data_IF_566342530873
#
_entry.id   IF_566342530873
#
_cell.length_a   1.000
_cell.length_b   1.000
_cell.length_c   1.000
_cell.angle_alpha   90.00
_cell.angle_beta   90.00
_cell.angle_gamma   90.00
#
_symmetry.space_group_name_H-M   'P 1'
#
loop_
_entity.id
_entity.type
_entity.pdbx_description
1 polymer ?
#
# COMPACT_ATOMS: atom_id res chain seq x y z
N UNK A 1 -22.03 8.13 18.67
CA UNK A 1 -22.55 7.48 17.55
C UNK A 1 -21.66 8.03 16.40
N UNK A 2 -20.69 7.39 16.21
CA UNK A 2 -19.80 7.75 14.91
C UNK A 2 -20.95 7.93 13.44
N UNK A 3 -20.25 8.93 13.03
CA UNK A 3 -20.75 9.95 12.01
C UNK A 3 -20.03 9.38 10.40
N UNK A 4 -19.18 8.53 10.44
CA UNK A 4 -17.87 8.37 9.15
C UNK A 4 -19.49 7.89 8.31
N UNK A 5 -19.15 8.60 7.19
CA UNK A 5 -19.97 8.10 5.88
C UNK A 5 -18.88 6.83 5.33
N UNK A 6 -19.94 5.52 6.02
CA UNK A 6 -19.52 4.15 5.19
C UNK A 6 -19.60 3.75 3.66
N UNK A 7 -18.43 4.56 3.30
CA UNK A 7 -18.20 4.09 1.76
C UNK A 7 -18.11 2.71 1.74
N UNK A 8 -18.48 2.12 0.67
CA UNK A 8 -18.03 0.27 0.59
C UNK A 8 -16.92 0.43 0.25
N UNK A 9 -16.14 -0.87 0.32
CA UNK A 9 -14.81 -0.84 -0.36
C UNK A 9 -14.42 -0.95 -1.86
N UNK A 10 -15.79 -1.74 -2.75
CA UNK A 10 -15.74 -1.42 -3.92
C UNK A 10 -15.37 0.34 -4.75
N UNK A 11 -15.65 0.90 -4.19
CA UNK A 11 -15.39 2.43 -4.48
C UNK A 11 -14.07 2.33 -4.63
N UNK A 12 -13.17 2.11 -3.78
CA UNK A 12 -11.76 1.72 -3.68
C UNK A 12 -10.60 0.99 -4.73
N UNK A 13 -11.59 -0.44 -5.22
CA UNK A 13 -10.90 -0.81 -6.35
C UNK A 13 -10.26 -0.05 -7.75
N UNK A 14 -10.85 0.58 -8.06
CA UNK A 14 -10.37 1.67 -9.50
C UNK A 14 -9.23 2.12 -9.02
N UNK A 15 -8.94 2.56 -7.57
CA UNK A 15 -7.65 3.10 -7.70
C UNK A 15 -6.52 2.36 -7.76
N UNK A 16 -6.67 1.24 -7.13
CA UNK A 16 -5.35 0.12 -7.80
C UNK A 16 -5.51 -0.82 -9.15
N UNK A 17 -6.23 -0.24 -10.06
CA UNK A 17 -6.18 -0.49 -11.18
C UNK A 17 -6.09 0.44 -11.67
N UNK A 18 -5.70 2.05 -11.79
CA UNK A 18 -5.68 3.24 -12.25
C UNK A 18 -4.17 2.72 -13.78
N UNK A 19 -3.46 2.39 -12.46
CA UNK A 19 -1.54 2.18 -13.34
C UNK A 19 -1.79 1.24 -14.26
N UNK A 20 -2.29 0.34 -13.97
CA UNK A 20 -2.70 -0.72 -15.28
C UNK A 20 -3.33 -0.55 -16.36
N UNK A 21 -4.91 -0.27 -15.94
CA UNK A 21 -5.55 0.15 -16.92
C UNK A 21 -5.00 1.74 -17.74
N UNK A 22 -4.44 2.07 -17.40
CA UNK A 22 -3.47 3.90 -18.33
C UNK A 22 -2.88 2.80 -19.01
N UNK A 23 -2.37 1.74 -19.38
CA UNK A 23 -1.23 1.63 -20.32
C UNK A 23 -2.29 -0.20 -21.03
N UNK A 24 -3.96 -0.48 -20.84
CA UNK A 24 -4.22 -1.42 -21.08
C UNK A 24 -4.41 -2.81 -20.60
N UNK A 25 -4.21 -2.96 -18.94
CA UNK A 25 -3.29 -3.93 -18.46
C UNK A 25 -4.69 -4.11 -17.15
N UNK A 26 -5.02 -5.37 -17.05
CA UNK A 26 -5.78 -5.54 -15.38
C UNK A 26 -4.89 -7.34 -15.01
N UNK A 27 -5.67 -7.04 -13.98
CA UNK A 27 -5.93 -8.40 -13.34
C UNK A 27 -7.63 -9.00 -12.67
N UNK A 28 -7.48 -10.11 -12.81
CA UNK A 28 -8.95 -11.04 -12.74
C UNK A 28 -9.32 -11.68 -11.63
N UNK A 29 -8.54 -10.79 -10.25
CA UNK A 29 -9.17 -11.04 -8.60
C UNK A 29 -9.45 -9.48 -7.71
N UNK A 30 -10.31 -9.49 -6.87
CA UNK A 30 -10.56 -8.29 -6.09
C UNK A 30 -9.38 -7.58 -5.86
N UNK A 31 -9.18 -6.40 -5.08
CA UNK A 31 -8.09 -5.51 -5.17
C UNK A 31 -7.85 -6.14 -3.22
N UNK A 32 -8.64 -6.57 -2.64
CA UNK A 32 -8.92 -6.99 -0.96
C UNK A 32 -9.95 -7.31 -0.48
N UNK A 33 -9.51 -8.16 0.46
CA UNK A 33 -10.90 -8.98 1.30
C UNK A 33 -10.57 -8.15 2.64
N UNK A 34 -11.85 -8.64 3.58
CA UNK A 34 -11.35 -8.71 5.01
C UNK A 34 -10.65 -9.81 5.76
N UNK A 35 -10.62 -9.44 6.62
CA UNK A 35 -9.43 -10.36 7.27
C UNK A 35 -9.60 -10.31 9.04
N UNK A 36 -10.41 -11.80 9.46
CA UNK A 36 -10.46 -11.92 10.94
C UNK A 36 -9.30 -12.08 11.75
N UNK A 37 -9.78 -11.78 13.17
CA UNK A 37 -9.12 -11.88 14.29
C UNK A 37 -8.88 -13.35 14.64
N UNK A 38 -7.56 -13.74 14.11
CA UNK A 38 -7.51 -15.24 14.76
C UNK A 38 -8.67 -16.41 13.82
N UNK A 39 -9.38 -15.53 12.98
CA UNK A 39 -9.94 -16.68 12.24
C UNK A 39 -10.27 -16.71 10.94
N UNK A 40 -10.84 -16.69 9.84
CA UNK A 40 -10.72 -16.27 8.46
C UNK A 40 -9.71 -15.74 8.40
N UNK A 41 -9.36 -15.95 6.96
CA UNK A 41 -8.26 -15.31 6.54
C UNK A 41 -9.25 -14.09 5.47
N UNK A 42 -10.26 -15.18 4.55
CA UNK A 42 -11.12 -14.08 3.89
C UNK A 42 -12.38 -14.12 4.99
N UNK A 43 -12.48 -12.93 4.91
CA UNK A 43 -13.82 -12.49 6.47
C UNK A 43 -14.72 -11.27 5.49
N UNK A 44 -15.86 -11.69 5.18
CA UNK A 44 -16.81 -10.82 4.79
C UNK A 44 -17.16 -10.16 6.01
N UNK A 45 -18.57 -8.69 5.64
CA UNK A 45 -18.92 -8.73 4.42
C UNK A 45 -18.01 -7.22 3.90
N UNK A 46 -17.20 -6.83 4.52
CA UNK A 46 -16.42 -5.52 4.02
C UNK A 46 -15.19 -6.39 2.99
N UNK A 47 -14.98 -5.44 1.92
CA UNK A 47 -14.10 -5.89 0.88
C UNK A 47 -13.76 -4.71 -0.39
N UNK A 48 -12.62 -5.22 -0.58
CA UNK A 48 -12.33 -4.42 -1.85
C UNK A 48 -12.36 -5.18 -3.19
N UNK A 49 -13.73 -4.91 -4.05
CA UNK A 49 -13.61 -5.30 -5.26
C UNK A 49 -14.70 -4.84 -6.03
N UNK A 50 -14.27 -4.88 -7.32
CA UNK A 50 -15.15 -4.53 -8.71
C UNK A 50 -16.83 -5.41 -8.36
N UNK A 51 -16.14 -6.38 -7.57
CA UNK A 51 -17.58 -6.84 -7.54
C UNK A 51 -18.43 -6.67 -6.50
N UNK A 52 -20.06 -6.87 -6.54
CA UNK A 52 -20.73 -6.28 -5.39
C UNK A 52 -20.73 -7.31 -4.20
N UNK A 53 -20.70 -6.50 -3.24
CA UNK A 53 -20.30 -6.64 -1.89
C UNK A 53 -21.78 -6.31 -0.99
N UNK A 54 -22.84 -6.70 -1.58
CA UNK A 54 -24.43 -6.18 -1.36
C UNK A 54 -24.91 -6.26 0.41
N UNK A 55 -23.87 -7.04 1.40
CA UNK A 55 -24.18 -6.73 2.61
C UNK A 55 -23.12 -6.38 3.19
N UNK A 56 -22.04 -5.36 2.43
CA UNK A 56 -20.72 -4.22 3.05
C UNK A 56 -21.56 -3.33 3.87
N UNK A 57 -21.59 -3.07 5.15
CA UNK A 57 -21.77 -2.10 5.59
C UNK A 57 -21.40 -0.35 5.45
N UNK A 58 -20.29 -0.77 4.68
CA UNK A 58 -19.48 0.23 4.33
C UNK A 58 -17.88 0.08 5.34
N UNK A 59 -16.93 0.73 4.83
CA UNK A 59 -15.79 1.18 5.63
C UNK A 59 -16.05 1.74 7.05
N UNK A 60 -15.06 1.13 8.24
CA UNK A 60 -14.84 1.94 9.75
C UNK A 60 -14.10 1.92 10.36
N UNK A 61 -13.49 2.27 10.81
CA UNK A 61 -12.33 2.47 12.08
C UNK A 61 -11.72 1.30 12.47
N UNK A 62 -10.70 0.89 12.51
CA UNK A 62 -10.91 -0.66 13.17
C UNK A 62 -11.09 -1.96 12.39
N UNK A 63 -11.44 -2.04 11.15
CA UNK A 63 -11.47 -2.92 10.41
C UNK A 63 -10.28 -3.25 9.59
N UNK A 64 -9.84 -4.80 9.72
CA UNK A 64 -8.72 -5.30 8.85
C UNK A 64 -8.56 -5.61 7.09
N UNK A 65 -7.86 -5.14 6.34
CA UNK A 65 -8.54 -5.67 5.12
C UNK A 65 -7.40 -5.87 4.66
N UNK A 66 -7.17 -6.96 3.03
CA UNK A 66 -6.14 -7.12 2.33
C UNK A 66 -5.68 -5.65 1.82
N UNK A 67 -4.59 -5.62 0.38
CA UNK A 67 -4.62 -4.62 0.12
C UNK A 67 -3.41 -5.05 -1.47
N UNK A 68 -4.13 -5.86 -2.26
CA UNK A 68 -3.30 -6.73 -3.19
C UNK A 68 -3.40 -7.19 -4.53
N UNK A 69 -3.07 -5.42 -5.13
CA UNK A 69 -2.73 -5.43 -6.28
C UNK A 69 -2.32 -6.61 -7.20
N UNK A 70 -2.44 -6.70 -8.37
CA UNK A 70 -1.40 -7.97 -8.93
C UNK A 70 -1.87 -7.93 -10.70
N UNK A 71 -1.05 -8.14 -11.59
CA UNK A 71 -0.59 -8.39 -12.74
C UNK A 71 0.00 -10.45 -13.02
N UNK A 72 -0.50 -10.38 -14.56
CA UNK A 72 -0.45 -12.19 -14.53
C UNK A 72 -0.14 -11.95 -15.96
N UNK A 73 1.29 -12.35 -16.64
CA UNK A 73 1.25 -12.76 -17.81
C UNK A 73 1.72 -14.20 -18.13
N UNK A 74 0.10 -14.65 -18.82
CA UNK A 74 -0.12 -16.20 -18.85
C UNK A 74 1.19 -16.19 -19.62
N UNK A 75 1.92 -17.72 -19.45
CA UNK A 75 2.90 -18.63 -19.75
C UNK A 75 4.15 -17.49 -19.68
N UNK A 76 4.45 -16.70 -18.87
CA UNK A 76 5.68 -16.14 -18.24
C UNK A 76 5.80 -15.86 -16.74
N UNK A 77 5.48 -14.89 -16.23
CA UNK A 77 5.48 -14.37 -14.54
C UNK A 77 4.12 -13.86 -14.19
N UNK A 78 3.97 -13.58 -13.06
CA UNK A 78 2.77 -13.20 -12.37
C UNK A 78 3.70 -12.39 -11.39
N UNK A 79 2.70 -11.45 -10.44
CA UNK A 79 3.53 -9.84 -9.97
C UNK A 79 2.08 -9.95 -8.96
N UNK A 80 2.18 -10.20 -7.32
CA UNK A 80 1.35 -9.51 -6.29
C UNK A 80 2.18 -8.78 -5.57
N UNK A 81 1.29 -7.81 -5.08
CA UNK A 81 1.92 -6.62 -3.75
C UNK A 81 0.75 -6.61 -3.06
N UNK A 82 1.12 -7.67 -1.43
CA UNK A 82 0.03 -7.72 -0.59
C UNK A 82 0.71 -7.03 0.73
N UNK A 83 -0.12 -6.10 1.16
CA UNK A 83 -0.14 -5.79 2.80
C UNK A 83 -1.71 -5.98 3.25
N UNK A 84 -1.51 -6.22 5.08
CA UNK A 84 -2.87 -6.04 5.58
C UNK A 84 -3.44 -4.42 5.78
N UNK A 85 -3.75 -4.24 5.99
CA UNK A 85 -4.08 -2.58 6.01
C UNK A 85 -5.68 -2.32 7.28
N UNK A 86 -5.10 -1.34 8.30
CA UNK A 86 -5.89 -1.14 8.78
C UNK A 86 -6.67 0.31 8.91
N UNK A 87 -8.52 0.03 8.78
CA UNK A 87 -9.10 1.33 8.46
C UNK A 87 -8.88 2.21 9.41
N UNK A 88 -8.86 3.27 9.70
CA UNK A 88 -8.58 4.29 10.34
C UNK A 88 -9.01 5.47 10.29
N UNK A 89 -9.79 6.34 11.28
CA UNK A 89 -10.21 7.73 11.21
C UNK A 89 -8.72 8.37 10.98
N UNK A 90 -8.51 9.91 9.88
CA UNK A 90 -7.95 10.78 9.55
C UNK A 90 -8.14 11.92 9.80
N UNK A 91 -7.96 12.89 10.28
CA UNK A 91 -7.84 14.10 11.02
C UNK A 91 -6.68 15.01 10.24
N UNK A 92 -6.64 16.74 10.10
CA UNK A 92 -5.62 17.43 9.66
C UNK A 92 -4.54 17.05 10.57
N UNK A 93 -4.43 16.25 12.34
CA UNK A 93 -3.47 16.07 12.81
C UNK A 93 -2.91 15.35 12.91
N UNK A 94 -3.61 14.18 11.95
CA UNK A 94 -2.77 13.04 12.07
C UNK A 94 -2.08 12.50 11.47
N UNK A 95 -0.86 11.65 12.02
CA UNK A 95 -0.13 11.29 11.38
C UNK A 95 0.00 9.96 10.26
N UNK A 96 -0.51 10.29 9.43
CA UNK A 96 -0.75 9.95 8.04
C UNK A 96 -0.10 10.86 6.75
N UNK A 97 0.42 10.37 5.49
CA UNK A 97 1.16 10.84 4.64
C UNK A 97 0.29 12.09 3.94
N UNK A 98 -0.98 12.13 3.84
CA UNK A 98 -2.05 13.20 3.30
C UNK A 98 -3.28 13.99 4.17
N UNK A 99 -2.81 13.35 5.60
CA UNK A 99 -3.81 14.32 6.34
C UNK A 99 -3.33 15.65 6.30
N UNK A 100 -2.23 16.21 6.14
CA UNK A 100 -2.23 18.05 5.98
C UNK A 100 -2.49 18.18 5.09
N UNK A 101 -3.47 17.82 3.84
CA UNK A 101 -3.66 18.37 2.69
C UNK A 101 -4.96 18.10 2.89
N UNK A 102 -5.77 17.62 4.46
CA UNK A 102 -7.54 17.79 4.20
C UNK A 102 -7.75 18.67 4.26
N UNK A 103 -8.68 19.10 3.43
CA UNK A 103 -9.35 20.36 3.22
C UNK A 103 -10.68 21.08 4.39
N UNK A 104 -11.43 19.44 4.80
CA UNK A 104 -12.56 19.41 5.32
C UNK A 104 -12.45 18.19 5.92
N UNK A 105 -13.81 17.63 6.51
CA UNK A 105 -13.94 16.11 7.21
C UNK A 105 -15.24 16.14 6.06
N UNK A 106 -15.68 16.44 5.40
CA UNK A 106 -17.02 15.94 4.31
C UNK A 106 -18.31 15.88 5.32
N UNK A 107 -18.35 17.08 5.49
CA UNK A 107 -19.30 18.13 6.36
C UNK A 107 -19.73 17.04 7.77
N UNK A 108 -18.61 16.93 8.75
CA UNK A 108 -18.91 16.50 10.43
C UNK A 108 -18.91 15.00 9.91
N UNK A 109 -19.03 14.02 8.97
CA UNK A 109 -18.53 13.00 8.53
C UNK A 109 -17.57 12.10 8.47
N UNK A 110 -16.55 13.06 8.80
CA UNK A 110 -15.19 12.28 8.95
C UNK A 110 -14.09 12.10 7.63
N UNK A 111 -12.89 11.53 7.81
CA UNK A 111 -12.08 10.73 7.01
C UNK A 111 -11.43 9.80 7.27
N UNK A 112 -11.46 8.61 6.32
CA UNK A 112 -10.89 7.38 6.75
C UNK A 112 -9.55 7.29 5.74
N UNK A 113 -8.74 6.74 6.29
CA UNK A 113 -7.36 6.22 5.79
C UNK A 113 -7.06 4.52 5.80
N UNK A 114 -5.84 4.65 5.76
CA UNK A 114 -5.37 3.09 6.11
C UNK A 114 -3.84 3.02 7.07
N UNK A 115 -3.52 2.43 7.51
CA UNK A 115 -2.72 2.29 8.30
C UNK A 115 -1.85 0.91 7.76
N UNK A 116 -1.23 0.64 7.22
CA UNK A 116 -0.01 -0.51 7.16
C UNK A 116 0.25 -1.21 8.38
N UNK A 117 -0.66 -2.60 8.00
CA UNK A 117 -0.10 -3.61 9.32
C UNK A 117 1.32 -4.61 9.18
N UNK A 118 1.12 -5.14 8.13
CA UNK A 118 2.43 -5.73 7.26
C UNK A 118 3.60 -4.77 7.38
N UNK A 119 4.49 -5.83 7.58
CA UNK A 119 5.75 -4.90 7.73
C UNK A 119 7.07 -5.67 7.29
N UNK A 120 6.92 -5.80 6.22
CA UNK A 120 7.97 -6.59 4.35
C UNK A 120 8.33 -5.28 3.95
N UNK A 121 9.99 -5.69 3.54
CA UNK A 121 10.52 -4.25 2.70
C UNK A 121 9.65 -4.60 1.73
N UNK A 122 9.56 -3.73 0.47
CA UNK A 122 9.50 -3.36 -0.87
C UNK A 122 11.11 -3.94 -1.80
N UNK A 123 10.76 -5.22 -2.31
CA UNK A 123 11.72 -4.95 -3.25
C UNK A 123 12.21 -4.27 -4.15
N UNK A 124 13.20 -3.47 -4.12
CA UNK A 124 14.16 -2.19 -4.47
C UNK A 124 14.23 -2.49 -5.64
N UNK A 125 14.88 -3.46 -6.47
CA UNK A 125 15.34 -4.12 -7.71
C UNK A 125 13.87 -4.33 -8.62
N UNK A 126 12.59 -4.37 -7.96
CA UNK A 126 11.42 -4.58 -8.92
C UNK A 126 10.66 -3.69 -9.05
N UNK A 127 11.63 -1.81 -8.87
CA UNK A 127 10.69 -0.64 -9.00
C UNK A 127 11.28 0.19 -10.00
N UNK A 128 10.46 0.56 -11.14
CA UNK A 128 10.85 1.64 -12.11
C UNK A 128 11.18 2.66 -10.92
N UNK A 129 12.24 3.43 -10.78
CA UNK A 129 11.94 4.60 -9.97
C UNK A 129 10.99 5.81 -11.32
N UNK A 130 10.90 5.68 -12.35
CA UNK A 130 10.71 6.76 -13.39
C UNK A 130 9.09 6.79 -13.49
N UNK A 131 8.12 5.47 -13.23
CA UNK A 131 7.53 5.29 -13.04
C UNK A 131 6.33 6.12 -11.46
N UNK A 132 7.41 6.33 -10.61
CA UNK A 132 6.81 6.80 -9.09
C UNK A 132 6.91 8.39 -9.12
N UNK A 133 5.15 8.83 -8.65
CA UNK A 133 5.90 10.27 -8.61
C UNK A 133 6.41 10.55 -6.95
N UNK A 134 6.92 11.87 -6.71
CA UNK A 134 7.63 11.93 -5.71
C UNK A 134 7.25 12.04 -4.24
N UNK A 135 5.74 11.78 -4.07
CA UNK A 135 4.88 11.33 -2.87
C UNK A 135 5.05 9.78 -2.77
N UNK A 136 4.59 8.51 -3.86
CA UNK A 136 5.30 7.36 -3.89
C UNK A 136 6.63 6.88 -3.23
N UNK A 137 7.37 7.86 -4.32
CA UNK A 137 8.74 7.53 -3.69
C UNK A 137 8.93 8.07 -1.90
N UNK A 138 8.79 9.07 -1.61
CA UNK A 138 8.80 9.32 -0.01
C UNK A 138 8.27 8.31 0.75
N UNK A 139 6.55 8.08 0.19
CA UNK A 139 5.82 7.11 0.79
C UNK A 139 7.06 5.80 0.97
N UNK A 140 7.03 4.78 0.31
CA UNK A 140 8.10 3.59 -0.05
C UNK A 140 8.99 4.20 1.40
N UNK A 141 9.56 4.89 1.04
CA UNK A 141 11.42 5.71 2.12
C UNK A 141 10.48 5.42 3.20
N UNK A 142 9.69 5.97 3.33
CA UNK A 142 9.30 5.87 4.99
C UNK A 142 8.72 5.08 5.56
N UNK A 143 7.96 3.80 4.51
CA UNK A 143 7.94 2.48 5.16
C UNK A 143 8.78 1.98 5.54
N UNK A 144 9.73 1.97 4.39
CA UNK A 144 11.01 0.76 4.70
C UNK A 144 11.41 1.74 6.26
N UNK A 145 11.51 2.76 6.42
CA UNK A 145 12.40 3.02 7.68
C UNK A 145 11.44 3.02 8.81
N UNK A 146 9.97 2.75 8.43
CA UNK A 146 8.90 2.43 9.94
C UNK A 146 9.50 0.82 9.91
N UNK A 147 9.47 0.12 8.53
CA UNK A 147 10.03 -1.59 8.92
C UNK A 147 11.16 -2.11 9.86
N UNK A 148 12.36 -1.43 9.16
CA UNK A 148 13.89 -1.09 9.66
C UNK A 148 13.45 -0.84 11.42
N UNK A 149 12.78 0.28 11.71
CA UNK A 149 12.69 0.72 12.73
C UNK A 149 11.94 0.19 14.00
N UNK A 150 11.09 -0.87 13.48
CA UNK A 150 10.17 -1.58 14.15
C UNK A 150 10.54 -3.05 14.33
N UNK A 151 11.50 -4.04 13.61
CA UNK A 151 11.32 -5.00 13.56
C UNK A 151 12.89 -5.06 13.79
N UNK A 152 14.01 -4.29 13.63
CA UNK A 152 15.31 -4.26 13.94
C UNK A 152 15.76 -4.64 15.37
N UNK A 153 15.19 -3.75 16.68
CA UNK A 153 15.22 -4.35 17.87
C UNK A 153 14.74 -5.62 18.12
N UNK A 154 13.84 -6.38 17.20
CA UNK A 154 13.34 -7.34 17.69
C UNK A 154 13.82 -8.42 17.04
N UNK A 155 14.56 -8.44 16.08
CA UNK A 155 15.81 -9.08 15.53
C UNK A 155 17.05 -9.02 16.14
N UNK A 156 17.55 -7.95 16.74
CA UNK A 156 18.46 -7.84 17.16
C UNK A 156 18.73 -8.38 18.60
N UNK A 157 17.82 -8.04 19.34
CA UNK A 157 17.27 -8.75 20.68
C UNK A 157 17.18 -10.74 20.54
N UNK A 158 16.88 -11.32 19.64
CA UNK A 158 16.70 -12.33 19.39
C UNK A 158 18.04 -13.18 18.77
N UNK A 159 18.98 -11.76 18.67
CA UNK A 159 20.84 -12.81 18.12
C UNK A 159 20.79 -12.99 16.50
N UNK A 160 19.47 -12.42 15.84
CA UNK A 160 19.28 -12.61 14.24
C UNK A 160 20.06 -11.75 13.57
N UNK A 161 21.51 -11.49 14.12
CA UNK A 161 22.49 -10.55 13.58
C UNK A 161 22.40 -10.49 11.61
N UNK A 162 22.23 -11.86 10.92
CA UNK A 162 21.94 -11.53 9.56
C UNK A 162 21.27 -11.23 9.12
N UNK A 163 19.72 -11.22 9.55
CA UNK A 163 18.29 -11.05 9.37
C UNK A 163 18.68 -9.75 9.24
N UNK A 164 19.03 -8.67 10.43
CA UNK A 164 18.80 -7.73 10.68
C UNK A 164 20.13 -7.06 9.70
N UNK A 165 21.07 -7.30 9.26
CA UNK A 165 21.81 -6.68 8.28
C UNK A 165 20.79 -6.76 6.93
N UNK A 166 20.46 -7.90 6.24
CA UNK A 166 19.42 -8.00 5.57
C UNK A 166 18.61 -6.76 5.36
N UNK A 167 17.72 -6.45 6.38
CA UNK A 167 17.00 -5.94 7.14
C UNK A 167 16.96 -4.48 6.64
N UNK A 168 18.66 -4.31 7.06
CA UNK A 168 19.50 -2.69 6.45
C UNK A 168 19.39 -2.38 5.03
N UNK A 169 19.64 -3.77 4.88
CA UNK A 169 20.30 -3.44 2.74
C UNK A 169 19.30 -3.73 2.55
N UNK A 170 17.70 -4.04 2.64
CA UNK A 170 16.48 -3.95 2.28
C UNK A 170 15.76 -2.65 2.32
N UNK A 171 15.90 -2.25 3.45
CA UNK A 171 15.22 -0.95 3.74
C UNK A 171 16.28 0.34 3.76
N UNK A 172 17.25 0.42 3.30
CA UNK A 172 18.11 1.25 2.57
C UNK A 172 17.44 2.70 1.74
N UNK A 173 17.49 3.58 1.83
CA UNK A 173 16.53 4.75 1.33
C UNK A 173 16.89 4.63 -0.03
N UNK A 174 15.34 4.20 -1.32
CA UNK A 174 15.91 4.90 -2.84
C UNK A 174 15.83 5.90 -3.24
N UNK A 175 16.85 6.37 -3.92
CA UNK A 175 16.70 7.69 -4.44
C UNK A 175 17.04 7.31 -6.23
N UNK A 176 16.43 8.47 -6.88
CA UNK A 176 16.43 8.67 -7.87
C UNK A 176 17.98 9.08 -8.31
N UNK A 177 18.71 7.97 -9.27
CA UNK A 177 19.99 8.67 -9.57
C UNK A 177 19.78 10.06 -10.82
N UNK A 178 20.95 10.53 -10.56
CA UNK A 178 21.25 11.69 -11.14
C UNK A 178 21.41 10.82 -12.33
N UNK A 179 20.23 11.07 -13.40
CA UNK A 179 20.68 10.77 -14.99
C UNK A 179 21.74 11.89 -15.22
N UNK A 180 23.25 11.37 -15.62
CA UNK A 180 24.37 12.03 -16.21
C UNK A 180 23.50 12.06 -18.01
N UNK A 181 22.73 12.98 -18.30
CA UNK A 181 22.95 12.66 -19.62
C UNK A 181 23.90 12.40 -20.05
N UNK A 182 24.33 11.53 -21.33
CA UNK A 182 25.35 11.26 -21.92
C UNK A 182 24.85 11.85 -23.46
N UNK A 183 25.33 13.00 -23.24
CA UNK A 183 25.33 13.35 -24.58
C UNK A 183 25.87 12.50 -25.07
N UNK A 184 25.18 11.62 -25.96
CA UNK A 184 26.55 10.85 -27.31
C UNK A 184 25.60 11.59 -28.45
N UNK A 185 26.14 12.51 -28.88
CA UNK A 185 26.54 12.85 -30.39
C UNK A 185 26.83 12.24 -31.06
N UNK A 186 26.80 11.34 -31.84
CA UNK A 186 27.38 10.70 -33.31
C UNK A 186 26.71 10.39 -34.28
N UNK A 187 27.36 10.89 -35.29
CA UNK A 187 26.71 11.03 -37.01
C UNK A 187 27.24 9.39 -36.77
N UNK A 188 26.24 9.39 -38.12
CA UNK A 188 26.09 8.33 -39.22
C UNK A 188 24.79 7.93 -39.89
#
# INVERSE_FOLDING_TARGET
MERYLCRQGNVLDSFARKALWDVGLDYAHGTGHGVGHCLNVHEGPAGVSWRPYPHDPGLRPGQILSNEPGFYKVGEYGIRHEDLVETVAITKGSKHPRASNLRGDLDGRGVLGFNTLTLVPNQRECIDLALLDDFELAYINSYHSRVLKTLGPVLQSRGLVEDYKWLQEQCAPIVRGSTRHQNGGGQQ
#
